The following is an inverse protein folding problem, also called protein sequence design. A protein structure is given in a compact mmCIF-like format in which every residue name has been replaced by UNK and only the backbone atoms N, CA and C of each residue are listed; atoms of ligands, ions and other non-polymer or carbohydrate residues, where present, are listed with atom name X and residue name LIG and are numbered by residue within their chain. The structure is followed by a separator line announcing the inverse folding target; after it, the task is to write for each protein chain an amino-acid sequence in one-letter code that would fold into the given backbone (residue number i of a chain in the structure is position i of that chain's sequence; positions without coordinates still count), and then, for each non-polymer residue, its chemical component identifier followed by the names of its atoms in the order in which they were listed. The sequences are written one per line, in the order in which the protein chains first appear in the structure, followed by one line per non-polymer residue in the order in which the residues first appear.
data_IF_183811463510
#
_entry.id   IF_183811463510
#
_cell.length_a   1.000
_cell.length_b   1.000
_cell.length_c   1.000
_cell.angle_alpha   90.00
_cell.angle_beta   90.00
_cell.angle_gamma   90.00
#
_symmetry.space_group_name_H-M   'P 1'
#
loop_
_entity.id
_entity.type
_entity.pdbx_description
1 polymer ?
#
# COMPACT_ATOMS: atom_id res chain seq x y z
N UNK A 1 19.53 20.57 12.23
CA UNK A 1 19.76 20.52 10.84
C UNK A 1 19.09 19.90 10.08
N UNK A 2 18.02 20.38 9.16
CA UNK A 2 17.14 19.92 8.32
C UNK A 2 17.85 19.22 7.57
N UNK A 3 17.27 18.02 7.24
CA UNK A 3 17.78 16.90 6.41
C UNK A 3 17.52 17.36 4.66
N UNK A 4 18.38 17.46 3.80
CA UNK A 4 18.40 17.82 2.27
C UNK A 4 17.87 16.59 1.52
N UNK A 5 17.79 17.06 0.47
CA UNK A 5 16.36 16.16 -0.28
C UNK A 5 18.19 14.82 -0.85
N UNK A 6 19.02 15.35 -0.85
CA UNK A 6 20.16 14.10 -1.23
C UNK A 6 20.12 12.97 -0.25
N UNK A 7 20.13 13.73 1.22
CA UNK A 7 20.24 12.48 1.93
C UNK A 7 19.41 11.90 2.27
N UNK A 8 17.83 12.37 2.14
CA UNK A 8 16.82 11.47 2.05
C UNK A 8 16.94 10.83 0.59
N UNK A 9 17.06 10.79 -0.55
CA UNK A 9 17.55 9.93 -1.76
C UNK A 9 18.19 8.77 -1.25
N UNK A 10 19.33 9.20 -0.44
CA UNK A 10 20.47 8.11 -0.63
C UNK A 10 19.54 7.26 0.78
N UNK A 11 19.13 7.58 1.54
CA UNK A 11 18.67 6.83 2.65
C UNK A 11 17.58 5.85 1.77
N UNK A 12 16.81 6.83 1.18
CA UNK A 12 15.47 6.21 0.62
C UNK A 12 16.01 4.57 -0.45
N UNK A 13 16.67 5.47 -0.93
CA UNK A 13 18.03 4.04 -1.84
C UNK A 13 18.49 2.51 -1.45
N UNK A 14 19.43 3.63 -0.33
CA UNK A 14 20.00 2.12 0.76
C UNK A 14 18.76 1.12 1.09
N UNK A 15 17.55 1.92 1.91
CA UNK A 15 16.20 1.50 2.24
C UNK A 15 15.51 0.19 1.17
N UNK A 16 15.40 0.73 -0.06
CA UNK A 16 14.71 0.06 -1.41
C UNK A 16 16.42 -0.83 -2.11
N UNK A 17 17.46 -0.97 -1.68
CA UNK A 17 18.66 -2.26 -1.95
C UNK A 17 18.50 -3.19 -1.14
N UNK A 18 18.20 -2.68 0.14
CA UNK A 18 18.34 -3.78 1.39
C UNK A 18 17.54 -5.26 1.02
N UNK A 19 18.35 -6.05 1.13
CA UNK A 19 17.99 -7.84 0.60
C UNK A 19 16.90 -7.84 2.15
N UNK A 20 16.01 -8.80 2.05
CA UNK A 20 15.32 -9.42 0.76
C UNK A 20 14.65 -8.33 -0.51
N UNK A 21 14.61 -8.04 -1.26
CA UNK A 21 14.03 -7.20 -2.02
C UNK A 21 11.97 -7.56 -2.36
N UNK A 22 11.60 -7.11 -2.79
CA UNK A 22 10.43 -7.28 -3.05
C UNK A 22 10.03 -8.37 -3.91
N UNK A 23 10.47 -8.35 -5.36
CA UNK A 23 10.78 -9.10 -6.09
C UNK A 23 11.39 -10.62 -5.42
N UNK A 24 12.15 -10.91 -4.66
CA UNK A 24 12.81 -12.08 -4.18
C UNK A 24 11.37 -12.70 -2.85
N UNK A 25 10.68 -11.44 -1.79
CA UNK A 25 9.88 -11.86 -1.60
C UNK A 25 8.90 -12.56 -2.53
N UNK A 26 8.41 -12.00 -3.61
CA UNK A 26 6.93 -12.16 -4.52
C UNK A 26 7.64 -13.88 -5.58
N UNK A 27 8.93 -13.93 -5.76
CA UNK A 27 9.18 -15.40 -6.06
C UNK A 27 8.64 -16.36 -4.83
N UNK A 28 9.05 -16.02 -3.88
CA UNK A 28 9.05 -17.33 -2.60
C UNK A 28 7.14 -17.17 -2.86
N UNK A 29 6.83 -16.24 -2.75
CA UNK A 29 5.31 -16.68 -2.20
C UNK A 29 4.56 -17.49 -3.16
N UNK A 30 4.91 -16.73 -4.52
CA UNK A 30 4.55 -17.25 -6.36
C UNK A 30 4.38 -18.72 -5.90
N UNK A 31 5.87 -19.16 -5.32
CA UNK A 31 6.20 -20.78 -5.34
C UNK A 31 5.66 -21.39 -4.34
N UNK A 32 4.47 -20.67 -3.75
CA UNK A 32 4.23 -21.72 -2.11
C UNK A 32 4.75 -21.55 -1.54
N UNK A 33 6.51 -21.03 -1.23
CA UNK A 33 7.62 -21.80 -0.10
C UNK A 33 6.77 -20.77 0.90
N UNK A 34 7.20 -21.24 2.35
CA UNK A 34 6.97 -20.86 3.58
C UNK A 34 8.11 -19.86 3.75
N UNK A 35 8.38 -18.74 4.08
CA UNK A 35 9.10 -17.93 4.91
C UNK A 35 9.27 -18.17 6.10
N UNK A 36 11.09 -19.15 6.33
CA UNK A 36 11.14 -19.69 7.69
C UNK A 36 11.90 -18.67 8.19
N UNK A 37 12.07 -18.33 9.48
CA UNK A 37 13.06 -17.48 10.37
C UNK A 37 14.24 -17.11 9.41
N UNK A 38 14.90 -18.11 9.05
CA UNK A 38 16.26 -17.62 8.26
C UNK A 38 15.94 -16.23 7.56
N UNK A 39 14.85 -16.45 6.98
CA UNK A 39 14.49 -15.45 5.79
C UNK A 39 14.35 -14.33 6.32
N UNK A 40 13.46 -14.64 7.26
CA UNK A 40 12.66 -13.18 8.35
C UNK A 40 13.53 -12.09 8.51
N UNK A 41 14.89 -13.10 9.92
CA UNK A 41 16.23 -12.36 10.06
C UNK A 41 16.63 -11.35 8.77
N UNK A 42 16.44 -11.46 7.90
CA UNK A 42 17.10 -10.93 6.65
C UNK A 42 16.36 -9.34 6.40
N UNK A 43 14.81 -9.39 6.69
CA UNK A 43 13.73 -8.36 6.68
C UNK A 43 14.30 -7.32 7.31
N UNK A 44 14.40 -6.06 7.09
CA UNK A 44 14.96 -4.92 8.09
C UNK A 44 14.01 -4.84 9.02
N UNK A 45 13.97 -5.03 10.39
CA UNK A 45 13.71 -4.54 11.73
C UNK A 45 12.99 -5.86 12.12
N UNK A 46 12.49 -6.99 11.35
CA UNK A 46 12.14 -8.13 11.66
C UNK A 46 12.82 -8.72 12.93
N UNK A 47 13.92 -8.61 12.83
CA UNK A 47 14.61 -9.17 14.35
C UNK A 47 14.12 -9.16 15.58
N UNK A 48 13.86 -7.91 15.51
CA UNK A 48 12.83 -7.68 16.92
C UNK A 48 11.16 -8.25 17.06
N UNK A 49 10.94 -8.48 16.37
CA UNK A 49 9.59 -8.54 15.98
C UNK A 49 9.57 -10.25 15.70
N UNK A 50 10.85 -11.08 15.35
CA UNK A 50 10.67 -12.76 14.85
C UNK A 50 9.88 -13.64 15.73
N UNK A 51 10.65 -13.74 17.08
CA UNK A 51 9.34 -14.08 18.10
C UNK A 51 7.66 -13.65 18.01
N UNK A 52 7.58 -13.12 18.22
CA UNK A 52 6.24 -12.35 17.31
C UNK A 52 5.45 -13.28 16.40
N UNK A 53 6.27 -13.36 15.40
CA UNK A 53 6.22 -13.93 14.01
C UNK A 53 5.69 -15.13 13.87
N UNK A 54 6.81 -15.77 14.60
CA UNK A 54 6.66 -16.93 14.67
C UNK A 54 5.70 -17.67 15.38
N UNK A 55 5.28 -17.18 16.57
CA UNK A 55 4.85 -17.49 17.52
C UNK A 55 2.98 -17.35 17.13
N UNK A 56 2.94 -16.50 16.28
CA UNK A 56 1.45 -15.53 15.80
C UNK A 56 0.82 -17.34 15.33
N UNK A 57 -0.43 -17.03 16.29
CA UNK A 57 -1.40 -17.75 15.86
C UNK A 57 -2.82 -17.27 15.68
N UNK A 58 -2.98 -16.39 15.10
CA UNK A 58 -3.91 -15.65 14.05
C UNK A 58 -3.73 -14.10 13.01
N UNK A 59 -4.49 -14.29 12.66
CA UNK A 59 -4.47 -12.83 11.55
C UNK A 59 -3.85 -11.43 12.35
N UNK A 60 -4.73 -10.90 13.51
CA UNK A 60 -3.99 -10.21 14.59
C UNK A 60 -2.79 -10.17 14.89
N UNK A 61 -2.21 -11.46 15.41
CA UNK A 61 -0.91 -11.10 15.69
C UNK A 61 -0.03 -11.00 14.51
N UNK A 62 -0.24 -11.13 13.56
CA UNK A 62 0.90 -11.18 12.60
C UNK A 62 0.76 -9.75 11.93
N UNK A 63 -0.31 -8.97 11.90
CA UNK A 63 -1.03 -7.39 11.57
C UNK A 63 -0.43 -6.59 12.67
N UNK A 64 -0.49 -7.07 13.84
CA UNK A 64 0.36 -6.39 15.14
C UNK A 64 1.87 -6.78 14.78
N UNK A 65 2.63 -7.38 14.74
CA UNK A 65 3.71 -7.43 14.54
C UNK A 65 4.07 -6.62 13.06
N UNK A 66 4.36 -6.72 12.10
CA UNK A 66 4.05 -6.46 11.01
C UNK A 66 4.15 -4.90 11.01
N UNK A 67 2.42 -4.14 11.68
CA UNK A 67 2.97 -3.40 12.15
C UNK A 67 4.11 -2.21 12.85
N UNK A 68 4.83 -3.13 13.97
CA UNK A 68 4.97 -2.74 15.12
C UNK A 68 6.77 -2.43 13.89
N UNK A 69 6.75 -3.59 13.30
CA UNK A 69 8.27 -3.23 11.93
C UNK A 69 8.38 -1.77 10.79
N UNK A 70 6.91 -1.79 10.40
CA UNK A 70 6.91 -0.76 9.62
C UNK A 70 6.84 0.46 9.74
N UNK A 71 6.10 0.22 11.53
CA UNK A 71 5.97 1.72 12.15
C UNK A 71 7.21 2.43 12.47
N UNK A 72 8.29 2.01 12.86
CA UNK A 72 9.42 1.93 13.38
C UNK A 72 10.85 2.57 12.62
N UNK A 73 10.16 1.78 11.01
CA UNK A 73 10.96 2.29 10.24
C UNK A 73 10.18 3.74 9.05
N UNK A 74 9.01 3.99 9.31
CA UNK A 74 8.45 4.79 8.60
C UNK A 74 8.58 6.59 9.57
N UNK A 75 8.31 6.09 10.65
CA UNK A 75 9.00 7.68 12.25
C UNK A 75 9.95 7.51 11.94
N UNK A 76 11.16 6.75 11.31
CA UNK A 76 12.62 6.71 11.03
C UNK A 76 13.08 7.55 9.46
N UNK A 77 12.09 7.36 9.00
CA UNK A 77 11.81 7.48 7.35
C UNK A 77 11.63 9.27 7.68
N UNK A 78 10.34 9.36 8.20
CA UNK A 78 9.83 10.82 8.43
C UNK A 78 10.64 12.32 9.31
N UNK A 79 11.84 11.46 10.36
CA UNK A 79 12.77 12.37 10.83
C UNK A 79 13.87 12.77 9.47
N UNK A 80 13.67 12.20 8.56
CA UNK A 80 15.01 12.21 7.31
C UNK A 80 14.41 12.89 6.36
N UNK A 81 13.13 12.98 6.11
CA UNK A 81 12.38 14.02 4.89
C UNK A 81 12.16 15.09 5.32
N UNK A 82 12.54 16.19 3.96
CA UNK A 82 12.36 17.49 4.57
C UNK A 82 10.38 17.76 4.72
N UNK A 83 10.52 18.59 5.24
CA UNK A 83 8.93 18.82 6.21
C UNK A 83 7.70 18.79 4.67
N UNK A 84 7.83 19.15 3.37
CA UNK A 84 7.18 19.28 2.68
C UNK A 84 6.85 18.07 1.86
N UNK A 85 7.62 16.96 2.52
CA UNK A 85 7.81 15.14 1.90
C UNK A 85 7.16 14.52 2.94
N UNK A 86 7.36 15.41 4.41
CA UNK A 86 6.57 14.54 5.35
C UNK A 86 4.75 14.33 5.37
N UNK A 87 3.88 15.51 4.70
CA UNK A 87 3.26 15.56 4.32
C UNK A 87 2.43 14.56 2.96
N UNK A 88 3.50 14.69 2.18
CA UNK A 88 3.17 13.69 0.89
C UNK A 88 3.46 12.13 1.68
N UNK A 89 4.49 11.92 2.29
CA UNK A 89 4.38 10.49 3.08
C UNK A 89 2.70 10.29 3.82
N UNK A 90 2.20 11.27 4.50
CA UNK A 90 1.30 11.26 5.79
C UNK A 90 0.39 11.09 4.37
N UNK A 91 0.22 11.47 3.69
CA UNK A 91 -1.26 11.47 2.15
C UNK A 91 -1.39 10.20 1.46
N UNK A 92 -0.01 10.06 1.05
CA UNK A 92 0.49 8.29 0.71
C UNK A 92 -0.01 7.29 1.64
N UNK A 93 0.72 7.26 3.31
CA UNK A 93 0.45 6.16 3.70
C UNK A 93 -1.61 6.21 4.04
N UNK A 94 -2.72 7.31 3.94
CA UNK A 94 -3.78 7.03 3.77
C UNK A 94 -4.51 5.56 2.78
N UNK A 95 -3.73 5.53 1.67
CA UNK A 95 -4.03 4.17 0.81
C UNK A 95 -3.87 2.77 1.38
N UNK A 96 -2.72 2.87 2.91
CA UNK A 96 -2.48 1.92 3.49
C UNK A 96 -3.66 1.25 3.93
N UNK A 97 -4.86 2.58 4.58
CA UNK A 97 -5.87 2.32 5.47
C UNK A 97 -7.20 2.95 5.11
N UNK A 98 -7.21 2.87 3.80
CA UNK A 98 -8.17 3.58 3.25
C UNK A 98 -9.82 2.67 3.85
N UNK A 99 -9.40 1.38 3.71
CA UNK A 99 -10.79 0.12 3.92
C UNK A 99 -10.64 0.48 5.35
N UNK A 100 -10.02 0.67 5.89
CA UNK A 100 -10.46 1.29 7.34
C UNK A 100 -10.81 2.29 7.93
N UNK A 101 -10.81 3.45 6.82
CA UNK A 101 -11.63 4.79 6.81
C UNK A 101 -12.62 4.61 6.75
N UNK A 102 -13.17 3.57 5.55
CA UNK A 102 -14.96 3.44 4.87
C UNK A 102 -15.21 2.61 6.18
N UNK A 103 -14.35 1.64 6.45
CA UNK A 103 -15.55 0.99 7.60
C UNK A 103 -15.38 1.55 8.79
N UNK A 104 -14.67 2.53 9.49
CA UNK A 104 -15.05 3.14 10.34
C UNK A 104 -15.84 4.34 10.01
N UNK A 105 -16.23 4.83 9.26
CA UNK A 105 -17.22 5.78 8.47
C UNK A 105 -18.69 5.19 8.61
N UNK A 106 -18.49 4.23 7.81
CA UNK A 106 -20.48 3.04 7.84
C UNK A 106 -20.60 2.80 9.20
N UNK A 107 -19.67 2.87 10.06
CA UNK A 107 -20.34 2.80 11.61
C UNK A 107 -20.37 1.07 12.06
N UNK A 108 -19.73 0.49 10.84
CA UNK A 108 -19.80 -1.33 10.47
C UNK A 108 -18.51 -1.65 11.71
N UNK A 109 -17.80 -0.87 12.20
CA UNK A 109 -16.91 -0.81 12.94
C UNK A 109 -17.53 -0.85 14.30
N UNK A 110 -18.41 -1.70 14.13
CA UNK A 110 -18.77 -2.27 16.33
C UNK A 110 -17.59 -2.84 16.53
N UNK A 111 -17.19 -2.12 17.56
CA UNK A 111 -16.09 -2.36 18.63
C UNK A 111 -16.22 -3.61 18.87
N UNK A 112 -15.54 -5.03 18.72
CA UNK A 112 -16.01 -6.22 19.15
C UNK A 112 -15.40 -5.84 20.26
N UNK A 113 -15.00 -6.07 21.84
CA UNK A 113 -14.51 -6.03 22.55
C UNK A 113 -13.27 -7.42 22.72
N UNK A 114 -11.90 -6.96 21.79
CA UNK A 114 -11.08 -8.26 21.04
C UNK A 114 -10.80 -7.98 20.13
N UNK A 115 -11.67 -7.31 19.19
CA UNK A 115 -11.17 -7.26 17.76
C UNK A 115 -10.13 -5.74 17.91
N UNK A 116 -8.46 -6.50 17.35
CA UNK A 116 -8.08 -5.45 17.35
C UNK A 116 -7.69 -5.35 15.55
N UNK A 117 -8.31 -4.95 15.02
CA UNK A 117 -7.84 -4.30 14.09
C UNK A 117 -7.65 -2.96 14.39
N UNK A 118 -7.32 -2.46 15.73
CA UNK A 118 -6.77 -1.76 16.17
C UNK A 118 -5.56 -1.51 15.73
N UNK A 119 -5.02 -0.45 14.36
CA UNK A 119 -4.28 0.53 14.47
C UNK A 119 -3.06 -0.04 13.74
N UNK A 120 -3.37 -0.18 11.93
CA UNK A 120 -2.71 0.30 11.17
C UNK A 120 -2.26 1.89 11.37
N UNK A 121 -3.62 2.61 12.09
CA UNK A 121 -3.52 4.47 12.03
C UNK A 121 -2.49 4.64 12.93
N UNK A 122 -1.48 3.56 13.56
CA UNK A 122 -0.10 3.73 14.28
C UNK A 122 1.59 3.81 13.51
N UNK A 123 1.28 3.31 12.18
CA UNK A 123 2.17 3.48 11.33
C UNK A 123 2.89 5.06 10.79
N UNK A 124 1.86 5.70 11.18
CA UNK A 124 1.84 7.29 11.54
C UNK A 124 1.93 7.60 13.11
N UNK A 125 2.88 8.21 13.31
CA UNK A 125 1.99 9.13 14.86
C UNK A 125 0.77 10.11 14.67
N UNK A 126 0.66 10.00 13.36
CA UNK A 126 -0.68 10.63 13.00
C UNK A 126 -2.09 9.78 13.36
N UNK A 127 -2.53 9.83 14.74
CA UNK A 127 -3.71 9.39 14.41
C UNK A 127 -4.84 10.06 13.50
N UNK A 128 -5.49 9.19 12.73
CA UNK A 128 -6.41 9.15 11.84
C UNK A 128 -6.94 10.81 12.59
N UNK A 129 -6.66 11.63 11.68
CA UNK A 129 -7.23 13.11 12.48
C UNK A 129 -8.51 13.22 12.19
N UNK A 130 -9.22 13.94 13.46
CA UNK A 130 -10.67 14.06 13.18
C UNK A 130 -10.84 14.90 11.46
N UNK A 131 -10.15 15.60 11.56
CA UNK A 131 -10.17 16.28 9.90
C UNK A 131 -10.20 15.46 8.89
N UNK A 132 -9.01 14.27 8.71
CA UNK A 132 -9.15 13.31 7.67
C UNK A 132 -10.44 12.61 7.64
N UNK A 133 -11.30 12.11 9.12
CA UNK A 133 -12.48 11.80 8.94
C UNK A 133 -13.79 12.46 8.13
N UNK A 134 -13.46 13.70 8.46
CA UNK A 134 -14.90 14.46 8.50
C UNK A 134 -14.52 14.45 6.67
N UNK A 135 -13.34 14.80 6.18
CA UNK A 135 -12.77 14.55 4.74
C UNK A 135 -13.80 13.60 4.27
N UNK A 136 -13.25 11.87 4.68
CA UNK A 136 -13.72 11.37 4.13
C UNK A 136 -15.39 10.81 3.84
N UNK A 137 -15.56 11.27 5.50
CA UNK A 137 -17.22 11.35 5.60
C UNK A 137 -18.15 11.26 4.26
N UNK A 138 -17.96 12.72 4.02
CA UNK A 138 -18.58 12.56 2.42
C UNK A 138 -18.91 12.29 1.24
N UNK A 139 -18.40 10.98 1.26
CA UNK A 139 -18.34 9.56 0.55
C UNK A 139 -18.92 8.27 1.34
N UNK A 140 -19.84 8.74 2.18
CA UNK A 140 -20.47 7.76 3.09
C UNK A 140 -21.90 7.60 2.70
N UNK A 141 -22.66 6.56 2.03
CA UNK A 141 -22.62 5.11 2.87
C UNK A 141 -21.51 4.89 1.71
N UNK A 142 -20.41 3.73 1.67
CA UNK A 142 -19.99 3.07 0.79
C UNK A 142 -19.76 3.90 -1.08
N UNK A 143 -19.26 4.52 -0.93
CA UNK A 143 -18.64 5.18 -2.31
C UNK A 143 -17.03 5.24 -2.24
N UNK A 144 -16.65 4.01 -2.56
CA UNK A 144 -15.54 3.59 -2.84
C UNK A 144 -14.83 4.51 -4.09
N UNK A 145 -15.47 4.79 -5.19
CA UNK A 145 -14.67 5.50 -6.23
C UNK A 145 -14.71 7.16 -5.46
N UNK A 146 -15.77 8.04 -5.05
CA UNK A 146 -15.53 8.90 -3.92
C UNK A 146 -14.11 8.66 -3.26
N UNK A 147 -14.18 7.37 -2.65
CA UNK A 147 -13.11 7.52 -0.92
C UNK A 147 -11.98 7.36 -1.92
N UNK A 148 -11.09 6.43 -3.25
CA UNK A 148 -10.26 6.36 -3.95
C UNK A 148 -9.69 8.03 -5.07
N UNK A 149 -10.83 8.67 -4.79
CA UNK A 149 -10.67 10.05 -5.83
C UNK A 149 -10.07 11.01 -4.83
N UNK A 150 -11.24 10.84 -3.41
CA UNK A 150 -10.26 12.02 -2.48
C UNK A 150 -9.40 11.89 -2.00
N UNK A 151 -8.58 10.24 -1.68
CA UNK A 151 -7.51 9.80 -1.70
C UNK A 151 -6.43 10.92 -2.50
N UNK A 152 -7.08 10.31 -4.07
CA UNK A 152 -6.12 11.06 -5.46
C UNK A 152 -5.51 12.72 -4.83
N UNK A 153 -7.01 13.20 -4.96
CA UNK A 153 -6.82 15.00 -4.65
C UNK A 153 -6.06 15.34 -3.59
N UNK A 154 -6.15 14.51 -2.42
CA UNK A 154 -5.62 15.16 -1.62
C UNK A 154 -3.73 15.01 -1.72
N UNK A 155 -3.28 13.63 -2.21
CA UNK A 155 -1.99 13.32 -2.39
C UNK A 155 -1.35 14.13 -3.60
N UNK A 156 -2.43 14.48 -4.59
CA UNK A 156 -1.77 15.32 -5.77
C UNK A 156 -1.48 16.82 -4.97
N UNK A 157 -2.41 17.14 -4.21
CA UNK A 157 -2.82 18.61 -3.62
C UNK A 157 -0.92 18.51 -2.58
N UNK A 158 -1.06 17.63 -2.17
CA UNK A 158 0.37 17.53 -1.33
C UNK A 158 1.81 17.81 -2.50
N UNK A 159 1.56 16.71 -3.42
CA UNK A 159 2.54 16.57 -4.45
C UNK A 159 3.09 17.60 -5.41
N UNK A 160 2.23 18.77 -5.23
CA UNK A 160 2.10 20.17 -6.18
C UNK A 160 2.96 21.25 -5.42
N UNK A 161 3.27 20.87 -4.19
CA UNK A 161 3.48 21.38 -3.20
C UNK A 161 5.15 21.22 -3.35
N UNK A 162 5.48 20.02 -3.92
CA UNK A 162 7.13 19.62 -3.68
C UNK A 162 7.70 20.32 -4.91
N UNK A 163 7.42 20.97 -5.71
CA UNK A 163 7.92 21.74 -6.89
C UNK A 163 8.68 20.62 -7.73
N UNK A 164 8.18 19.30 -8.01
CA UNK A 164 8.96 18.33 -8.54
C UNK A 164 7.93 18.02 -10.20
N UNK A 165 8.42 19.24 -11.18
CA UNK A 165 7.99 19.28 -12.56
C UNK A 165 8.05 18.00 -13.36
N UNK A 166 8.95 16.96 -13.22
CA UNK A 166 9.44 15.72 -14.16
C UNK A 166 9.02 14.40 -13.15
N UNK A 167 8.08 14.68 -11.97
CA UNK A 167 8.17 13.69 -11.47
C UNK A 167 6.95 12.60 -11.70
N UNK A 168 7.08 11.55 -12.00
CA UNK A 168 6.23 10.51 -12.78
C UNK A 168 5.47 9.54 -11.13
N UNK A 169 5.92 10.36 -9.94
CA UNK A 169 5.00 9.77 -8.96
C UNK A 169 3.49 9.31 -9.22
N UNK A 170 2.96 10.88 -9.53
CA UNK A 170 1.52 11.02 -9.96
C UNK A 170 0.38 9.87 -10.82
N UNK A 171 1.55 9.80 -11.87
CA UNK A 171 1.45 8.23 -12.86
C UNK A 171 1.51 7.24 -11.83
N UNK A 172 2.42 6.70 -11.31
CA UNK A 172 1.81 5.62 -10.07
C UNK A 172 1.04 5.84 -9.50
N UNK A 173 0.67 6.84 -8.80
CA UNK A 173 -0.53 6.32 -7.70
C UNK A 173 -1.73 6.45 -8.57
N UNK A 174 -1.74 7.06 -9.41
CA UNK A 174 -3.08 6.65 -10.46
C UNK A 174 -3.63 5.20 -10.63
N UNK A 175 -2.15 4.68 -11.56
CA UNK A 175 -2.10 3.46 -11.57
C UNK A 175 -2.56 2.33 -10.64
N UNK A 176 -1.84 2.97 -9.52
CA UNK A 176 -2.04 1.93 -7.83
C UNK A 176 -3.68 1.96 -7.66
N UNK A 177 -3.70 3.79 -7.55
CA UNK A 177 -5.74 3.74 -7.54
C UNK A 177 -6.66 2.78 -8.33
N UNK A 178 -6.24 3.17 -9.93
CA UNK A 178 -6.58 2.35 -10.51
C UNK A 178 -6.68 0.19 -10.76
N UNK A 179 -5.67 0.35 -10.12
CA UNK A 179 -5.92 -1.36 -9.41
C UNK A 179 -6.48 -1.19 -8.57
N UNK A 180 -6.24 -0.98 -7.56
CA UNK A 180 -7.27 -0.87 -6.19
C UNK A 180 -8.59 -0.74 -6.95
N UNK A 181 -9.51 0.13 -7.49
CA UNK A 181 -10.79 0.36 -7.75
C UNK A 181 -11.05 -0.90 -8.55
N UNK A 182 -10.08 -1.28 -9.82
CA UNK A 182 -10.30 -2.58 -10.28
C UNK A 182 -10.47 -3.51 -8.99
N UNK A 183 -9.73 -4.20 -8.58
CA UNK A 183 -9.98 -4.73 -7.26
C UNK A 183 -11.61 -5.03 -6.48
N UNK A 184 -11.58 -3.81 -6.29
CA UNK A 184 -13.15 -3.99 -5.63
C UNK A 184 -14.10 -4.18 -6.75
N UNK A 185 -13.85 -3.47 -8.05
CA UNK A 185 -14.99 -3.84 -8.95
C UNK A 185 -15.13 -5.00 -9.46
N UNK A 186 -13.86 -5.84 -8.99
CA UNK A 186 -14.11 -7.34 -9.62
C UNK A 186 -15.17 -8.27 -8.41
N UNK A 187 -14.99 -7.47 -7.07
CA UNK A 187 -15.77 -8.22 -5.79
C UNK A 187 -16.65 -7.74 -5.63
N UNK A 188 -17.33 -7.12 -6.36
CA UNK A 188 -18.48 -5.76 -5.88
C UNK A 188 -19.70 -6.62 -4.97
N UNK A 189 -19.88 -7.76 -5.83
CA UNK A 189 -21.02 -8.40 -5.96
C UNK A 189 -20.89 -9.03 -4.04
N UNK A 190 -19.91 -9.90 -4.02
CA UNK A 190 -19.23 -10.67 -2.77
C UNK A 190 -18.87 -9.28 -1.68
N UNK A 191 -18.52 -8.06 -2.17
CA UNK A 191 -18.70 -6.84 -0.81
C UNK A 191 -19.61 -6.14 -0.56
N UNK A 192 -20.53 -6.45 -1.48
CA UNK A 192 -21.96 -5.87 -1.53
C UNK A 192 -21.98 -3.82 -2.07
N UNK A 193 -21.20 -4.07 -2.47
CA UNK A 193 -20.70 -2.68 -3.41
C UNK A 193 -21.41 -2.48 -4.79
N UNK A 194 -22.12 -1.04 -4.77
CA UNK A 194 -22.54 -0.60 -5.80
C UNK A 194 -21.84 0.24 -6.12
N UNK A 195 -20.99 -0.32 -7.79
CA UNK A 195 -19.89 0.93 -8.02
C UNK A 195 -20.31 1.45 -9.47
N UNK A 196 -20.00 2.21 -9.74
CA UNK A 196 -19.67 3.08 -11.68
C UNK A 196 -18.79 1.87 -12.02
N UNK A 197 -19.21 2.52 -13.19
CA UNK A 197 -18.12 2.11 -14.25
C UNK A 197 -17.11 2.38 -14.39
N UNK A 198 -15.92 0.81 -14.35
CA UNK A 198 -14.48 1.20 -14.37
C UNK A 198 -13.79 2.31 -15.40
N UNK A 199 -14.33 2.20 -16.47
CA UNK A 199 -14.22 2.82 -17.28
C UNK A 199 -14.43 5.04 -16.79
N UNK A 200 -15.30 4.91 -16.52
CA UNK A 200 -15.58 6.44 -15.55
C UNK A 200 -14.20 6.64 -14.60
N UNK A 201 -13.53 5.84 -13.58
CA UNK A 201 -12.53 6.09 -13.09
C UNK A 201 -11.50 6.49 -13.33
N UNK A 202 -11.00 5.37 -14.98
CA UNK A 202 -9.68 5.89 -16.27
C UNK A 202 -10.05 6.94 -16.34
N UNK A 203 -10.95 7.63 -17.03
CA UNK A 203 -11.13 9.00 -17.34
C UNK A 203 -11.14 9.98 -16.16
N UNK A 204 -11.86 10.08 -15.31
CA UNK A 204 -11.35 11.29 -14.18
C UNK A 204 -9.94 11.02 -13.65
N UNK A 205 -9.67 10.08 -13.53
CA UNK A 205 -7.56 9.80 -13.02
C UNK A 205 -6.86 10.76 -14.28
N UNK A 206 -7.39 10.35 -15.42
CA UNK A 206 -6.37 11.46 -16.60
C UNK A 206 -5.12 10.50 -16.73
N UNK A 207 -5.49 9.44 -17.01
CA UNK A 207 -3.99 8.32 -17.05
C UNK A 207 -3.41 8.70 -18.16
N UNK A 208 -2.13 8.96 -17.80
CA UNK A 208 -1.00 8.68 -19.29
C UNK A 208 -0.53 8.01 -20.22
N UNK A 209 -1.31 7.71 -21.30
CA UNK A 209 -1.24 7.35 -22.58
C UNK A 209 -0.41 5.90 -22.42
N UNK A 210 1.08 6.28 -22.67
CA UNK A 210 2.28 5.72 -22.18
C UNK A 210 2.01 4.41 -20.73
N UNK A 211 1.14 5.06 -19.75
CA UNK A 211 1.16 4.40 -18.83
C UNK A 211 -0.06 3.26 -18.80
N UNK A 212 -1.59 3.94 -19.11
CA UNK A 212 -2.32 3.02 -19.65
C UNK A 212 -2.29 1.90 -20.32
N UNK A 213 -1.35 1.68 -21.25
CA UNK A 213 -1.01 0.66 -22.20
C UNK A 213 -0.56 -0.74 -20.89
N UNK A 214 0.83 -0.29 -20.80
CA UNK A 214 0.77 -1.04 -19.37
C UNK A 214 0.24 -1.32 -18.30
N UNK A 215 -0.58 -0.93 -17.82
CA UNK A 215 -1.53 -0.78 -17.02
C UNK A 215 -2.79 -1.91 -17.31
N UNK A 216 -3.33 -1.45 -18.63
CA UNK A 216 -4.27 -2.36 -18.94
C UNK A 216 -3.71 -4.00 -19.19
N UNK A 217 -2.37 -4.35 -19.79
CA UNK A 217 -1.95 -5.60 -19.66
C UNK A 217 -1.57 -6.21 -18.18
N UNK A 218 -1.19 -5.61 -16.85
CA UNK A 218 -1.36 -5.72 -15.57
C UNK A 218 -2.59 -6.06 -15.08
N UNK A 219 -3.72 -5.15 -15.95
CA UNK A 219 -5.30 -5.69 -15.32
C UNK A 219 -5.61 -6.83 -15.68
N UNK A 220 -5.14 -7.12 -17.59
CA UNK A 220 -6.02 -8.46 -17.78
C UNK A 220 -5.33 -9.74 -17.25
N UNK A 221 -4.12 -9.64 -16.79
CA UNK A 221 -3.59 -10.32 -16.08
C UNK A 221 -3.73 -10.95 -14.68
N UNK A 222 -4.36 -9.73 -14.15
CA UNK A 222 -5.16 -10.05 -12.51
C UNK A 222 -5.94 -10.60 -13.16
N UNK A 223 -7.01 -10.11 -14.23
CA UNK A 223 -8.63 -10.78 -14.35
C UNK A 223 -8.34 -12.29 -15.03
N UNK A 224 -7.64 -12.91 -15.18
CA UNK A 224 -7.14 -14.15 -15.37
C UNK A 224 -6.73 -14.75 -14.41
N UNK A 225 -6.09 -14.18 -13.58
CA UNK A 225 -5.46 -15.15 -12.24
C UNK A 225 -6.26 -15.19 -10.85
N UNK A 226 -7.10 -13.76 -11.06
CA UNK A 226 -7.85 -13.83 -10.24
C UNK A 226 -9.62 -15.29 -10.02
N UNK A 227 -9.70 -15.23 -10.75
CA UNK A 227 -10.74 -16.27 -10.96
C UNK A 227 -10.10 -18.08 -10.55
N UNK A 228 -8.80 -18.28 -10.54
CA UNK A 228 -8.12 -19.68 -10.36
C UNK A 228 -7.84 -19.55 -9.38
N UNK A 229 -7.43 -18.53 -8.01
CA UNK A 229 -6.90 -19.08 -6.82
C UNK A 229 -7.11 -17.46 -6.02
N UNK A 230 -8.42 -17.17 -5.56
CA UNK A 230 -8.48 -16.14 -4.88
C UNK A 230 -7.09 -16.11 -3.53
N UNK A 231 -7.27 -17.06 -2.98
CA UNK A 231 -6.06 -17.16 -1.90
C UNK A 231 -4.78 -16.34 -1.83
N UNK A 232 -4.19 -16.52 -3.64
CA UNK A 232 -3.01 -15.41 -3.59
C UNK A 232 -3.25 -14.42 -4.49
N UNK A 233 -4.35 -14.20 -4.68
CA UNK A 233 -4.75 -12.89 -5.28
C UNK A 233 -3.89 -11.55 -4.99
N UNK A 234 -4.04 -11.55 -3.80
CA UNK A 234 -2.71 -10.16 -3.16
C UNK A 234 -1.23 -10.53 -3.87
N UNK A 235 -0.85 -11.63 -3.75
CA UNK A 235 0.54 -12.32 -4.53
C UNK A 235 0.73 -11.58 -6.02
N UNK A 236 -0.53 -12.20 -6.54
CA UNK A 236 -0.71 -11.55 -7.90
C UNK A 236 -0.82 -10.52 -8.60
N UNK A 237 -1.71 -9.62 -7.33
CA UNK A 237 -1.40 -8.11 -7.60
C UNK A 237 -0.23 -7.39 -7.55
N UNK A 238 0.16 -8.01 -6.56
CA UNK A 238 1.81 -7.39 -6.49
C UNK A 238 2.51 -7.98 -7.92
N UNK A 239 2.71 -9.12 -8.06
CA UNK A 239 3.33 -9.44 -8.99
C UNK A 239 2.97 -9.00 -10.71
N UNK A 240 1.90 -8.24 -10.77
CA UNK A 240 1.43 -7.51 -12.01
C UNK A 240 1.94 -5.87 -11.61
N UNK A 241 1.23 -5.36 -10.69
CA UNK A 241 1.57 -4.31 -10.23
C UNK A 241 3.18 -3.31 -10.10
N UNK A 242 3.63 -4.22 -9.52
CA UNK A 242 4.99 -3.71 -8.74
C UNK A 242 5.62 -3.27 -10.04
N UNK A 243 6.23 -4.69 -10.73
CA UNK A 243 7.38 -4.09 -12.31
C UNK A 243 6.76 -2.64 -12.82
N UNK A 244 5.45 -2.44 -13.29
CA UNK A 244 5.04 -1.26 -13.62
C UNK A 244 5.25 -0.29 -12.52
N UNK A 245 5.08 -0.34 -11.65
CA UNK A 245 5.65 0.91 -10.80
C UNK A 245 7.02 1.63 -10.73
N UNK A 246 7.79 0.08 -10.66
CA UNK A 246 9.36 0.52 -10.95
C UNK A 246 9.84 0.73 -11.82
N UNK A 247 9.59 0.63 -13.28
CA UNK A 247 9.55 1.32 -14.41
C UNK A 247 9.17 2.53 -14.31
N UNK A 248 8.29 3.03 -13.94
CA UNK A 248 7.60 4.19 -14.16
C UNK A 248 8.68 4.95 -13.01
N UNK A 249 9.03 4.27 -11.85
CA UNK A 249 9.74 5.57 -10.94
C UNK A 249 11.34 5.33 -11.11
N UNK A 250 11.48 4.22 -11.36
CA UNK A 250 13.23 4.25 -11.23
C UNK A 250 14.35 4.88 -12.09
N UNK A 251 13.58 5.12 -13.17
CA UNK A 251 14.25 6.39 -13.97
C UNK A 251 14.25 7.74 -13.92
N UNK A 252 12.85 7.93 -13.56
CA UNK A 252 12.71 9.82 -13.14
C UNK A 252 13.01 10.00 -11.93
N UNK A 253 14.48 10.78 -12.14
CA UNK A 253 14.69 11.54 -11.16
C UNK A 253 14.04 11.98 -10.12
N UNK A 254 13.97 12.16 -8.74
CA UNK A 254 13.21 13.56 -7.57
C UNK A 254 13.11 12.48 -6.49
N UNK A 255 13.29 13.24 -5.70
CA UNK A 255 12.69 12.48 -4.37
C UNK A 255 11.36 11.93 -4.16
N UNK A 256 10.69 12.75 -4.40
CA UNK A 256 9.37 11.99 -4.70
C UNK A 256 9.34 10.77 -5.57
N UNK A 257 9.76 10.33 -6.50
CA UNK A 257 9.63 9.29 -7.82
C UNK A 257 10.29 7.81 -6.05
N UNK A 258 11.35 8.21 -6.23
CA UNK A 258 12.48 7.31 -4.99
C UNK A 258 11.09 6.84 -4.02
N UNK A 259 10.75 8.13 -2.99
CA UNK A 259 10.11 7.94 -2.29
C UNK A 259 8.43 7.26 -2.58
N UNK A 260 7.99 7.38 -3.36
CA UNK A 260 6.83 6.62 -3.81
C UNK A 260 6.86 5.36 -4.13
N UNK A 261 8.32 5.07 -5.15
CA UNK A 261 9.00 3.82 -5.05
C UNK A 261 8.73 2.89 -4.12
N UNK A 262 9.69 3.42 -3.20
CA UNK A 262 9.80 2.96 -1.93
C UNK A 262 7.91 2.51 -0.72
N UNK A 263 7.68 3.34 -1.16
CA UNK A 263 5.74 3.26 -0.56
C UNK A 263 5.35 2.24 -0.96
N UNK A 264 5.21 2.03 -2.42
CA UNK A 264 4.78 1.29 -3.10
C UNK A 264 5.47 -0.06 -2.76
N UNK A 265 6.64 -0.43 -3.11
CA UNK A 265 7.66 -1.67 -2.30
C UNK A 265 6.82 -2.05 -1.01
N UNK A 266 6.85 -0.98 0.14
CA UNK A 266 6.28 -1.66 1.58
C UNK A 266 4.62 -1.79 1.48
N UNK A 267 3.76 -1.37 0.37
CA UNK A 267 3.24 -1.38 0.74
C UNK A 267 2.47 -2.72 -0.14
N UNK A 268 3.05 -3.47 -1.08
CA UNK A 268 2.73 -4.79 -1.36
C UNK A 268 3.92 -5.88 -0.32
N UNK A 269 4.82 -5.81 -0.07
CA UNK A 269 5.35 -6.16 1.26
C UNK A 269 4.55 -6.30 2.19
N UNK A 270 4.16 -5.55 2.53
CA UNK A 270 3.42 -5.90 3.93
C UNK A 270 2.12 -6.83 3.30
N UNK A 271 1.40 -6.53 2.37
CA UNK A 271 0.42 -6.89 1.82
C UNK A 271 0.48 -8.50 2.05
N UNK A 272 1.84 -8.75 1.17
CA UNK A 272 2.77 -10.11 1.03
C UNK A 272 2.67 -11.47 2.31
N UNK A 273 3.71 -9.94 2.63
CA UNK A 273 3.88 -10.66 4.21
C UNK A 273 2.91 -11.60 4.87
N UNK A 274 1.91 -10.22 5.15
CA UNK A 274 0.64 -10.81 5.52
C UNK A 274 0.22 -12.56 5.32
N UNK A 275 0.20 -12.68 3.61
CA UNK A 275 -0.17 -13.72 3.45
C UNK A 275 0.58 -15.15 3.21
N UNK A 276 1.99 -14.57 3.82
CA UNK A 276 2.87 -15.83 3.34
C UNK A 276 3.40 -16.11 5.31
N UNK A 277 3.13 -14.94 5.86
CA UNK A 277 3.59 -15.89 7.65
C UNK A 277 1.84 -16.03 8.29
N UNK A 278 1.03 -15.72 7.64
CA UNK A 278 -0.38 -16.37 8.27
C UNK A 278 -0.15 -17.91 7.90
N UNK A 279 -0.47 -18.50 9.70
CA UNK A 279 -0.38 -19.87 9.23
C UNK A 279 -1.44 -20.46 7.71
N UNK A 280 -1.03 -21.54 7.35
CA UNK A 280 -1.70 -22.25 5.99
C UNK A 280 -2.94 -22.53 6.48
N UNK A 281 -3.30 -22.79 7.52
CA UNK A 281 -4.76 -23.25 8.25
C UNK A 281 -5.77 -22.42 8.30
N UNK A 282 -4.93 -20.83 8.03
CA UNK A 282 -6.56 -20.04 8.27
C UNK A 282 -6.48 -19.41 7.02
N UNK A 283 -5.69 -19.92 5.90
CA UNK A 283 -6.14 -18.78 4.49
C UNK A 283 -7.14 -19.58 3.91
N UNK A 284 -8.03 -20.53 4.05
CA UNK A 284 -8.98 -20.68 3.91
C UNK A 284 -10.20 -20.08 3.65
N UNK A 285 -10.18 -19.68 2.79
CA UNK A 285 -11.24 -18.53 1.92
C UNK A 285 -11.40 -18.31 0.62
#
# INVERSE_FOLDING_TARGET
MKPSKELSMGLLQILLARPPKLEEILDYAVKGMELGAEYLTRLPGFRTHLLSLLESKSYEDVDRALHGVFSTELRTLERFLPENYVDFLAKFLELYYIDYIALSISGTLKAAPGSTWVSTAGLTSATISSTVIAEYSKCAPKDVKCFLMKFFERIKASHDKLGERESRALDAIKALVTVRYFNYFRNSELLGLKLSGFEEVLAELGINPVVEISLKRALEKLEKLGGAELTRYTVYEASATYPLMRELLAYSGGLANILTLYLVSRYYELKVLRYTLVPRSLRRW
#
